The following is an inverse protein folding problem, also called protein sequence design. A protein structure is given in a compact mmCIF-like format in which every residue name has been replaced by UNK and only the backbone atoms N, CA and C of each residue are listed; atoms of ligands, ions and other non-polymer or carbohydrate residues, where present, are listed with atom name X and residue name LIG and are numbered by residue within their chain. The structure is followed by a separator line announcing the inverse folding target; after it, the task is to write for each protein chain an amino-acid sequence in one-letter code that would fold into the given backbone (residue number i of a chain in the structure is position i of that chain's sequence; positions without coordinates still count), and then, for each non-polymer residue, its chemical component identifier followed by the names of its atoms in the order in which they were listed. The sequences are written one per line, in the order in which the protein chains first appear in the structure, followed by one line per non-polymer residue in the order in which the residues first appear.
data_IF_503214086641
#
_entry.id   IF_503214086641
#
_cell.length_a   1.000
_cell.length_b   1.000
_cell.length_c   1.000
_cell.angle_alpha   90.00
_cell.angle_beta   90.00
_cell.angle_gamma   90.00
#
_symmetry.space_group_name_H-M   'P 1'
#
loop_
_entity.id
_entity.type
_entity.pdbx_description
1 polymer ?
#
# COMPACT_ATOMS: atom_id res chain seq x y z
N UNK A 1 -41.39 3.45 26.72
CA UNK A 1 -39.77 3.70 26.64
C UNK A 1 -39.24 5.05 25.17
N UNK A 2 -38.82 5.80 25.78
CA UNK A 2 -38.42 6.60 25.27
C UNK A 2 -36.48 6.26 24.70
N UNK A 3 -36.89 6.49 22.92
CA UNK A 3 -35.56 6.52 22.28
C UNK A 3 -34.50 7.47 22.74
N UNK A 4 -33.69 6.92 23.33
CA UNK A 4 -32.20 7.71 23.51
C UNK A 4 -31.40 8.50 22.39
N UNK A 5 -31.91 9.81 22.10
CA UNK A 5 -31.26 10.73 21.23
C UNK A 5 -29.83 10.39 21.12
N UNK A 6 -29.31 10.31 20.09
CA UNK A 6 -27.53 10.32 19.36
C UNK A 6 -27.03 11.41 20.33
N UNK A 7 -26.06 11.09 21.40
CA UNK A 7 -25.31 12.17 22.04
C UNK A 7 -24.63 13.03 20.68
N UNK A 8 -24.58 14.28 20.52
CA UNK A 8 -23.70 15.11 20.05
C UNK A 8 -22.31 14.85 20.73
N UNK A 9 -21.32 13.79 20.05
CA UNK A 9 -20.04 14.14 19.93
C UNK A 9 -19.04 14.81 19.42
N UNK A 10 -17.94 14.96 19.77
CA UNK A 10 -17.30 15.94 19.39
C UNK A 10 -17.34 15.63 17.59
N UNK A 11 -17.88 16.88 17.06
CA UNK A 11 -17.75 16.59 15.17
C UNK A 11 -15.96 15.59 15.07
N UNK A 12 -16.08 14.98 13.99
CA UNK A 12 -14.69 14.52 13.51
C UNK A 12 -14.67 15.51 12.44
N UNK A 13 -13.00 15.63 12.77
CA UNK A 13 -12.60 16.17 11.67
C UNK A 13 -12.32 17.95 12.27
N UNK A 14 -13.42 17.96 13.24
CA UNK A 14 -13.32 19.39 14.31
C UNK A 14 -11.85 19.28 15.69
N UNK A 15 -11.98 20.50 15.95
CA UNK A 15 -11.42 20.14 17.29
C UNK A 15 -10.99 19.24 18.27
N UNK A 16 -10.00 18.16 18.31
CA UNK A 16 -10.67 16.90 19.30
C UNK A 16 -10.91 15.58 18.80
N UNK A 17 -11.63 15.45 17.45
CA UNK A 17 -11.44 14.27 16.95
C UNK A 17 -10.26 13.19 17.02
N UNK A 18 -10.76 12.45 17.29
CA UNK A 18 -9.65 11.22 17.30
C UNK A 18 -10.31 9.44 16.69
N UNK A 19 -9.30 9.11 16.23
CA UNK A 19 -9.91 8.07 15.02
C UNK A 19 -8.68 6.43 15.50
N UNK A 20 -9.50 6.00 15.30
CA UNK A 20 -8.58 4.70 15.40
C UNK A 20 -8.45 4.06 14.58
N UNK A 21 -7.82 3.60 13.87
CA UNK A 21 -7.33 2.70 12.71
C UNK A 21 -6.83 1.49 12.78
N UNK A 22 -7.27 0.45 11.82
CA UNK A 22 -6.71 -0.80 11.72
C UNK A 22 -6.52 -1.56 10.55
N UNK A 23 -5.27 -2.11 10.20
CA UNK A 23 -4.92 -2.62 9.10
C UNK A 23 -4.69 -3.79 9.01
N UNK A 24 -4.95 -5.45 8.53
CA UNK A 24 -5.17 -6.91 8.71
C UNK A 24 -4.84 -7.03 7.15
N UNK A 25 -5.06 -6.33 6.42
CA UNK A 25 -4.80 -7.03 4.54
C UNK A 25 -4.22 -8.23 4.28
N UNK A 26 -2.90 -8.26 4.63
CA UNK A 26 -2.16 -9.11 4.50
C UNK A 26 -1.04 -9.75 5.62
N UNK A 27 0.15 -9.55 5.64
CA UNK A 27 0.60 -10.39 6.86
C UNK A 27 1.09 -8.97 7.86
N UNK A 28 1.18 -7.85 7.93
CA UNK A 28 1.25 -7.01 9.16
C UNK A 28 0.23 -6.79 9.52
N UNK A 29 0.34 -6.89 10.97
CA UNK A 29 -0.58 -6.03 11.80
C UNK A 29 -0.15 -4.88 12.22
N UNK A 30 -1.14 -3.74 11.82
CA UNK A 30 -1.14 -2.54 12.29
C UNK A 30 -2.00 -1.94 12.69
N UNK A 31 -1.81 -1.05 13.49
CA UNK A 31 -2.84 0.33 14.85
C UNK A 31 -2.06 1.64 14.38
N UNK A 32 -3.10 2.33 14.50
CA UNK A 32 -2.48 3.78 14.85
C UNK A 32 -4.03 4.79 15.23
N UNK A 33 -3.63 5.54 15.70
CA UNK A 33 -4.39 7.29 16.34
C UNK A 33 -4.27 8.19 15.89
N UNK A 34 -4.73 8.86 15.21
CA UNK A 34 -4.92 9.86 13.99
C UNK A 34 -5.76 10.92 14.69
N UNK A 35 -5.05 11.82 15.21
CA UNK A 35 -5.72 13.43 15.39
C UNK A 35 -5.78 14.28 14.74
N UNK A 36 -7.13 14.61 14.61
CA UNK A 36 -7.72 16.04 13.61
C UNK A 36 -7.66 15.78 12.10
N UNK A 37 -7.41 14.27 11.69
CA UNK A 37 -7.29 14.03 10.45
C UNK A 37 -5.69 14.46 9.90
N UNK A 38 -4.89 14.59 10.50
CA UNK A 38 -3.41 14.70 10.23
C UNK A 38 -2.60 14.50 11.25
N UNK A 39 -3.19 14.65 12.74
CA UNK A 39 -1.95 14.55 13.64
C UNK A 39 -1.81 12.74 14.11
N UNK A 40 -0.59 12.37 13.74
CA UNK A 40 -0.82 10.71 14.19
C UNK A 40 0.24 11.15 15.69
N UNK A 41 -1.09 10.54 16.24
CA UNK A 41 -0.60 10.54 17.98
C UNK A 41 0.19 8.69 18.36
N UNK A 42 0.02 7.84 17.27
CA UNK A 42 0.58 7.00 17.87
C UNK A 42 0.24 5.65 15.90
N UNK A 43 1.07 5.15 15.65
CA UNK A 43 1.72 4.39 14.75
C UNK A 43 2.36 3.10 14.81
N UNK A 44 1.43 1.82 15.06
CA UNK A 44 2.63 0.60 15.28
C UNK A 44 2.02 -0.40 14.17
N UNK A 45 3.23 -1.23 13.98
CA UNK A 45 3.06 -2.20 12.65
C UNK A 45 4.23 -3.29 13.50
N UNK A 46 3.52 -4.68 13.58
CA UNK A 46 3.35 -5.86 14.23
C UNK A 46 3.97 -6.60 13.01
N UNK A 47 5.60 -7.19 12.32
CA UNK A 47 5.11 -7.59 11.51
C UNK A 47 5.37 -9.31 11.69
N UNK A 48 4.85 -9.87 10.77
CA UNK A 48 4.56 -11.72 10.93
C UNK A 48 5.99 -12.33 10.45
N UNK A 49 6.83 -12.75 11.74
CA UNK A 49 8.24 -13.19 11.14
C UNK A 49 7.95 -14.82 10.39
N UNK A 50 6.79 -15.24 10.64
CA UNK A 50 6.39 -16.76 10.65
C UNK A 50 6.42 -16.91 9.10
N UNK A 51 6.39 -16.38 7.97
CA UNK A 51 5.96 -16.09 7.25
C UNK A 51 7.63 -16.65 6.52
N UNK A 52 8.62 -16.13 7.52
CA UNK A 52 10.09 -16.18 6.37
C UNK A 52 10.40 -17.21 6.18
N UNK A 53 10.08 -18.79 7.04
CA UNK A 53 10.13 -20.06 7.41
C UNK A 53 9.38 -20.57 5.84
N UNK A 54 8.31 -19.95 5.36
CA UNK A 54 7.92 -20.64 4.18
C UNK A 54 8.15 -19.47 2.46
N UNK A 55 9.20 -18.70 2.68
CA UNK A 55 9.59 -17.97 1.58
C UNK A 55 8.49 -17.18 1.11
N UNK A 56 7.39 -16.89 1.74
CA UNK A 56 6.15 -16.20 1.45
C UNK A 56 4.91 -16.28 2.40
N UNK A 57 4.10 -15.61 2.15
CA UNK A 57 2.84 -15.45 2.71
C UNK A 57 2.12 -16.67 2.60
N UNK A 58 1.63 -17.24 4.24
CA UNK A 58 0.68 -18.51 4.06
C UNK A 58 -0.52 -17.64 4.89
N UNK A 59 -1.81 -17.56 4.18
CA UNK A 59 -2.96 -16.74 4.69
C UNK A 59 -3.56 -17.55 6.18
N UNK A 60 -3.48 -18.40 5.90
CA UNK A 60 -4.30 -19.32 7.39
C UNK A 60 -3.41 -18.83 8.48
N UNK A 61 -1.87 -18.74 8.63
CA UNK A 61 -0.68 -18.29 9.41
C UNK A 61 -1.47 -16.85 10.10
N UNK A 62 -1.70 -15.78 9.05
CA UNK A 62 -1.40 -14.68 8.72
C UNK A 62 -2.59 -13.96 9.59
N UNK A 63 -3.91 -15.01 8.78
CA UNK A 63 -5.13 -14.57 10.13
C UNK A 63 -5.51 -14.82 11.53
N UNK A 64 -4.48 -15.85 11.69
CA UNK A 64 -4.44 -16.31 13.31
C UNK A 64 -3.17 -15.36 14.09
N UNK A 65 -2.46 -14.83 13.35
CA UNK A 65 -1.42 -14.41 14.23
C UNK A 65 -1.78 -12.49 13.93
N UNK A 66 -2.60 -12.40 13.21
CA UNK A 66 -3.50 -11.28 13.63
C UNK A 66 -5.03 -11.21 14.74
N UNK A 67 -5.13 -12.68 14.95
CA UNK A 67 -6.22 -12.71 16.24
C UNK A 67 -5.64 -12.47 17.52
N UNK A 68 -4.17 -12.93 17.36
CA UNK A 68 -3.42 -13.13 18.53
C UNK A 68 -2.20 -11.34 18.71
N UNK A 69 -2.23 -10.64 18.02
CA UNK A 69 -1.69 -9.26 17.85
C UNK A 69 -2.33 -7.96 18.06
N UNK A 70 -3.68 -8.47 17.38
CA UNK A 70 -4.16 -7.35 17.12
C UNK A 70 -5.32 -6.77 18.59
N UNK A 71 -5.81 -7.07 19.37
CA UNK A 71 -5.95 -6.84 20.73
C UNK A 71 -4.90 -5.86 21.57
N UNK A 72 -3.81 -6.73 22.10
CA UNK A 72 -2.80 -5.95 22.73
C UNK A 72 -1.74 -4.90 21.84
N UNK A 73 -1.91 -4.87 20.47
CA UNK A 73 -1.27 -3.90 19.65
C UNK A 73 -2.90 -2.47 19.70
N UNK A 74 -3.57 -2.51 19.75
CA UNK A 74 -4.89 -1.74 20.28
C UNK A 74 -4.73 -1.40 21.53
N UNK A 75 -4.26 -1.58 22.56
CA UNK A 75 -4.14 -1.19 24.00
C UNK A 75 -2.95 -0.49 23.59
N UNK A 76 -1.72 -0.81 23.25
CA UNK A 76 -0.02 -0.26 23.42
C UNK A 76 -0.70 1.05 22.55
N UNK A 77 -1.27 0.96 21.16
CA UNK A 77 -1.46 2.17 20.71
C UNK A 77 -1.95 3.30 21.26
N UNK A 78 -3.18 3.10 22.02
CA UNK A 78 -3.99 3.77 22.56
C UNK A 78 -3.17 4.90 23.84
N UNK A 79 -1.98 3.59 24.60
CA UNK A 79 -1.56 4.17 25.87
C UNK A 79 0.00 4.84 25.19
N UNK A 80 0.21 4.42 23.86
CA UNK A 80 1.62 5.85 23.23
C UNK A 80 0.57 6.88 22.71
N UNK A 81 -0.57 6.75 22.34
CA UNK A 81 -1.16 8.04 21.77
C UNK A 81 -1.78 8.77 23.37
N UNK A 82 -1.49 7.97 24.57
CA UNK A 82 -2.29 8.66 25.38
C UNK A 82 -3.72 8.69 25.48
N UNK A 83 -4.37 8.30 24.77
CA UNK A 83 -6.23 8.48 24.27
C UNK A 83 -6.66 7.19 25.63
N UNK A 84 -7.75 7.20 25.79
CA UNK A 84 -8.44 6.61 26.86
C UNK A 84 -9.47 6.09 25.55
N UNK A 85 -10.50 4.79 25.55
CA UNK A 85 -11.00 4.15 24.70
C UNK A 85 -12.15 5.18 24.34
N UNK A 86 -12.59 5.65 25.50
CA UNK A 86 -14.32 6.53 25.81
C UNK A 86 -13.61 8.15 24.89
N UNK A 87 -12.11 8.25 24.72
CA UNK A 87 -12.15 9.51 24.11
C UNK A 87 -12.56 9.39 22.29
N UNK A 88 -11.73 7.88 22.31
CA UNK A 88 -12.58 7.82 20.66
C UNK A 88 -13.87 8.59 19.94
N UNK A 89 -13.39 8.70 18.63
CA UNK A 89 -14.38 9.40 18.09
C UNK A 89 -15.04 9.13 16.63
N UNK A 90 -14.02 7.49 16.10
CA UNK A 90 -14.79 6.70 15.38
C UNK A 90 -13.17 5.64 15.32
N UNK A 91 -13.80 4.54 14.50
CA UNK A 91 -12.84 3.28 14.11
C UNK A 91 -12.96 3.39 12.45
N UNK A 92 -11.92 3.05 11.95
CA UNK A 92 -11.78 3.02 10.51
C UNK A 92 -10.87 1.15 10.33
N UNK A 93 -11.24 0.82 9.41
CA UNK A 93 -10.67 -0.62 9.39
C UNK A 93 -10.66 -0.86 8.02
N UNK A 94 -9.81 -1.58 7.49
CA UNK A 94 -9.61 -1.80 5.88
C UNK A 94 -10.30 -3.63 5.86
N UNK A 95 -11.07 -3.46 4.68
CA UNK A 95 -12.36 -4.08 4.62
C UNK A 95 -12.07 -4.79 3.17
N UNK A 96 -11.25 -4.46 2.33
CA UNK A 96 -10.74 -4.45 1.00
C UNK A 96 -10.17 -3.58 0.32
N UNK A 97 -8.91 -4.56 -0.65
CA UNK A 97 -8.85 -5.93 -1.49
C UNK A 97 -8.38 -6.12 0.18
N UNK A 98 -7.79 -7.56 0.01
CA UNK A 98 -6.29 -8.49 0.63
C UNK A 98 -6.98 -9.92 1.08
N UNK A 99 -6.41 -10.39 2.06
CA UNK A 99 -6.04 -11.97 2.74
C UNK A 99 -7.69 -12.04 3.44
N UNK A 100 -8.98 -12.57 3.05
CA UNK A 100 -10.03 -12.96 3.47
C UNK A 100 -10.12 -13.11 4.69
N UNK A 101 -9.74 -14.07 4.83
CA UNK A 101 -9.18 -14.71 6.84
C UNK A 101 -8.54 -13.35 7.67
N UNK A 102 -7.78 -12.81 6.81
CA UNK A 102 -7.02 -11.44 7.34
C UNK A 102 -7.76 -10.58 7.94
N UNK A 103 -8.54 -10.13 7.10
CA UNK A 103 -9.49 -8.53 6.67
C UNK A 103 -10.34 -9.09 7.75
N UNK A 104 -11.29 -10.62 7.85
CA UNK A 104 -12.23 -10.89 8.60
C UNK A 104 -11.65 -10.75 9.74
N UNK A 105 -10.49 -10.96 10.76
CA UNK A 105 -9.86 -10.65 11.90
C UNK A 105 -10.53 -9.21 12.19
N UNK A 106 -9.88 -8.22 11.29
CA UNK A 106 -9.62 -6.87 11.76
C UNK A 106 -11.12 -6.11 11.77
N UNK A 107 -11.99 -6.77 10.79
CA UNK A 107 -13.43 -6.06 10.42
C UNK A 107 -14.22 -6.92 11.61
N UNK A 108 -14.09 -7.90 12.04
CA UNK A 108 -14.83 -8.26 13.37
C UNK A 108 -14.51 -7.78 14.72
N UNK A 109 -12.84 -7.27 14.73
CA UNK A 109 -12.59 -6.83 15.78
C UNK A 109 -13.24 -5.07 15.87
N UNK A 110 -12.96 -4.45 14.54
CA UNK A 110 -13.73 -3.06 14.60
C UNK A 110 -14.82 -3.29 15.12
N UNK A 111 -15.96 -4.24 14.08
CA UNK A 111 -17.20 -3.66 14.56
C UNK A 111 -17.56 -4.37 16.07
N UNK A 112 -16.77 -5.19 16.63
CA UNK A 112 -17.21 -5.26 18.04
C UNK A 112 -16.54 -4.12 19.25
N UNK A 113 -15.51 -3.92 18.61
CA UNK A 113 -15.00 -2.15 19.30
C UNK A 113 -15.56 -1.13 19.31
N UNK A 114 -16.28 -0.83 18.15
CA UNK A 114 -16.98 0.30 17.92
C UNK A 114 -18.09 -0.23 18.34
N UNK A 115 -18.53 -1.11 18.36
CA UNK A 115 -19.86 -1.10 18.69
C UNK A 115 -20.27 -1.24 20.06
N UNK A 116 -19.33 -1.62 21.23
CA UNK A 116 -18.84 -1.57 22.26
C UNK A 116 -18.96 -0.10 22.56
N UNK A 117 -18.92 0.99 22.07
CA UNK A 117 -18.14 2.20 22.59
C UNK A 117 -19.20 3.20 22.27
N UNK A 118 -19.93 2.57 21.26
CA UNK A 118 -21.21 3.38 20.88
C UNK A 118 -20.72 4.05 19.56
N UNK A 119 -19.49 3.94 18.74
CA UNK A 119 -18.71 4.73 18.10
C UNK A 119 -19.45 4.30 16.52
N UNK A 120 -18.95 5.38 15.34
CA UNK A 120 -19.01 5.46 14.40
C UNK A 120 -17.84 3.82 13.26
N UNK A 121 -18.18 3.24 12.95
CA UNK A 121 -17.58 2.58 12.16
C UNK A 121 -17.15 2.67 10.00
N UNK A 122 -15.90 2.90 10.05
CA UNK A 122 -16.18 3.01 8.60
C UNK A 122 -15.20 1.95 7.77
N UNK A 123 -15.71 1.23 7.09
CA UNK A 123 -15.01 0.38 6.29
C UNK A 123 -13.65 1.38 5.24
N UNK A 124 -12.39 0.96 4.86
CA UNK A 124 -11.57 1.73 4.02
C UNK A 124 -11.03 0.58 3.52
N UNK A 125 -10.96 1.46 1.77
CA UNK A 125 -10.33 0.11 0.23
C UNK A 125 -8.64 0.62 0.92
N UNK A 126 -7.65 -0.80 1.12
CA UNK A 126 -6.50 -0.45 1.25
C UNK A 126 -5.88 0.11 0.26
N UNK A 127 -6.57 0.08 -1.06
CA UNK A 127 -6.04 0.80 -2.12
C UNK A 127 -5.97 2.24 -2.38
N UNK A 128 -7.39 2.68 -1.89
CA UNK A 128 -7.58 4.08 -1.69
C UNK A 128 -6.69 4.70 -0.83
N UNK A 129 -6.35 3.87 0.19
CA UNK A 129 -5.50 4.47 1.46
C UNK A 129 -3.51 4.76 1.03
N UNK A 130 -3.53 3.51 0.32
CA UNK A 130 -2.08 3.93 -0.65
C UNK A 130 -2.14 4.71 -1.57
N UNK A 131 -3.36 5.58 -2.47
CA UNK A 131 -3.04 6.28 -3.40
C UNK A 131 -2.80 7.66 -2.44
N UNK A 132 -3.45 7.44 -0.76
CA UNK A 132 -3.20 9.42 0.11
C UNK A 132 -1.94 8.66 1.17
N UNK A 133 -1.52 7.30 0.91
CA UNK A 133 -0.27 7.57 2.39
C UNK A 133 0.99 8.34 2.34
N UNK A 134 1.18 9.43 1.32
CA UNK A 134 2.33 10.51 1.30
C UNK A 134 1.48 11.77 1.66
N UNK A 135 0.31 11.64 1.82
CA UNK A 135 -0.57 13.32 2.12
C UNK A 135 -0.40 13.31 4.25
N UNK A 136 0.04 11.76 4.45
CA UNK A 136 0.19 12.19 5.83
C UNK A 136 1.25 13.22 6.41
N UNK A 137 2.41 12.90 5.41
CA UNK A 137 3.43 13.53 6.41
C UNK A 137 3.55 14.88 5.22
N UNK A 138 3.13 14.75 3.58
CA UNK A 138 3.26 16.02 2.79
C UNK A 138 1.89 17.03 2.94
N UNK A 139 0.74 16.71 3.29
CA UNK A 139 -0.71 16.69 3.00
C UNK A 139 -0.91 17.03 1.45
N UNK A 140 -2.11 17.34 1.40
CA UNK A 140 -2.80 16.85 0.26
C UNK A 140 -1.94 17.59 -1.21
N UNK A 141 -2.07 16.18 -2.26
CA UNK A 141 -1.42 16.47 -3.60
C UNK A 141 -1.82 18.19 -4.12
N UNK A 142 -1.71 18.11 -5.12
CA UNK A 142 -2.08 19.28 -6.14
C UNK A 142 -2.71 18.05 -7.36
N UNK A 143 -4.05 18.63 -7.39
CA UNK A 143 -5.02 17.48 -8.39
C UNK A 143 -4.66 18.33 -9.72
N UNK A 144 -4.90 17.08 -10.65
CA UNK A 144 -5.00 15.66 -10.64
C UNK A 144 -3.47 15.22 -10.21
N UNK A 145 -3.27 14.16 -9.75
CA UNK A 145 -2.08 13.55 -9.36
C UNK A 145 -2.07 12.31 -10.12
N UNK A 146 -0.93 11.74 -10.54
CA UNK A 146 -0.67 10.19 -10.64
C UNK A 146 -0.47 9.60 -9.64
N UNK A 147 -1.02 8.36 -8.83
CA UNK A 147 -0.66 7.54 -8.11
C UNK A 147 -0.15 6.11 -8.18
N UNK A 148 1.13 6.08 -8.36
CA UNK A 148 2.14 4.76 -8.48
C UNK A 148 1.74 3.37 -7.00
N UNK A 149 0.91 2.62 -6.93
CA UNK A 149 0.95 1.92 -5.69
C UNK A 149 1.55 0.27 -6.47
N UNK A 150 2.46 0.23 -5.66
CA UNK A 150 3.35 -1.08 -6.03
C UNK A 150 4.52 -1.71 -4.60
N UNK A 151 4.07 -2.72 -4.80
CA UNK A 151 3.64 -3.50 -3.41
C UNK A 151 3.78 -5.11 -3.71
N UNK A 152 3.75 -5.76 -2.73
CA UNK A 152 3.34 -7.24 -3.06
C UNK A 152 2.72 -8.20 -3.69
N UNK A 153 1.49 -7.49 -3.90
CA UNK A 153 0.07 -7.77 -4.55
C UNK A 153 -0.41 -7.27 -5.76
N UNK A 154 0.45 -5.71 -5.58
CA UNK A 154 -0.46 -4.47 -6.69
C UNK A 154 0.96 -3.80 -7.32
N UNK A 155 0.40 -3.58 -8.41
CA UNK A 155 0.98 -2.69 -9.16
C UNK A 155 0.16 -2.11 -10.34
N UNK A 156 0.11 -0.38 -10.14
CA UNK A 156 -1.33 -0.02 -10.47
C UNK A 156 -1.15 1.64 -10.60
N UNK A 157 -1.40 2.38 -11.69
CA UNK A 157 -0.92 3.58 -11.89
C UNK A 157 -2.71 4.29 -12.01
N UNK A 158 -3.07 4.88 -10.75
CA UNK A 158 -4.30 5.74 -10.27
C UNK A 158 -4.22 7.43 -10.91
N UNK A 159 -5.17 7.89 -11.65
CA UNK A 159 -5.04 9.18 -11.96
C UNK A 159 -5.98 9.53 -10.42
N UNK A 160 -6.18 10.33 -9.35
CA UNK A 160 -6.28 10.97 -8.27
C UNK A 160 -6.89 12.41 -9.18
N UNK A 161 -7.96 12.62 -9.15
CA UNK A 161 -8.80 13.79 -9.36
C UNK A 161 -9.74 14.13 -8.33
N UNK A 162 -9.50 13.67 -7.37
CA UNK A 162 -10.29 14.46 -5.66
C UNK A 162 -10.22 13.64 -4.87
N UNK A 163 -9.94 13.99 -3.49
CA UNK A 163 -9.71 13.74 -2.12
C UNK A 163 -10.28 12.83 -1.43
N UNK A 164 -10.69 12.11 -0.82
CA UNK A 164 -11.90 11.80 0.00
C UNK A 164 -12.03 12.87 0.93
N UNK A 165 -13.78 13.10 0.97
CA UNK A 165 -13.72 14.46 2.49
C UNK A 165 -14.05 15.51 2.01
N UNK A 166 -13.04 16.07 0.45
CA UNK A 166 -13.52 17.35 0.13
C UNK A 166 -15.06 17.80 -0.66
N UNK A 167 -15.20 16.93 -1.84
CA UNK A 167 -16.43 16.65 -2.29
C UNK A 167 -17.74 15.80 -2.33
N UNK A 168 -16.89 14.31 -1.97
CA UNK A 168 -17.36 13.04 -2.17
C UNK A 168 -16.46 12.16 -2.03
N UNK A 169 -17.11 11.35 -1.87
CA UNK A 169 -15.80 9.99 -2.21
C UNK A 169 -14.50 10.24 -3.01
N UNK A 170 -13.55 9.59 -2.79
CA UNK A 170 -12.56 9.64 -3.57
C UNK A 170 -12.63 9.78 -5.25
N UNK A 171 -12.15 10.77 -6.14
CA UNK A 171 -12.41 10.97 -7.40
C UNK A 171 -11.22 10.08 -8.33
N UNK A 172 -11.12 9.13 -8.44
CA UNK A 172 -10.25 7.87 -8.91
C UNK A 172 -10.31 7.50 -10.63
N UNK A 173 -9.03 7.40 -11.30
CA UNK A 173 -9.15 6.97 -12.74
C UNK A 173 -8.16 5.58 -12.77
N UNK A 174 -8.16 4.54 -13.25
CA UNK A 174 -7.57 3.25 -13.29
C UNK A 174 -6.91 3.68 -14.66
N UNK A 175 -5.70 3.85 -14.89
CA UNK A 175 -4.75 4.12 -15.84
C UNK A 175 -4.24 3.16 -16.26
N UNK A 176 -3.63 1.98 -15.44
CA UNK A 176 -3.27 0.59 -15.79
C UNK A 176 -3.00 -0.32 -14.95
N UNK A 177 -2.33 -1.68 -14.74
CA UNK A 177 -2.33 -2.22 -13.89
C UNK A 177 -1.22 -3.03 -14.65
N UNK A 178 -0.97 -4.20 -13.33
CA UNK A 178 0.13 -5.41 -14.19
C UNK A 178 -0.97 -6.58 -14.45
N UNK A 179 -0.85 -7.26 -15.24
CA UNK A 179 -0.93 -8.32 -15.92
C UNK A 179 -1.12 -10.02 -15.46
N UNK A 180 0.09 -9.61 -14.82
CA UNK A 180 0.16 -10.30 -14.10
C UNK A 180 1.11 -10.92 -12.82
N UNK A 181 2.29 -11.13 -12.63
CA UNK A 181 3.32 -10.94 -11.27
C UNK A 181 2.79 -8.93 -10.83
N UNK A 182 2.52 -8.62 -9.73
CA UNK A 182 3.09 -6.94 -9.02
C UNK A 182 4.40 -7.45 -8.98
N UNK A 183 5.15 -6.18 -9.34
CA UNK A 183 5.95 -6.05 -8.93
C UNK A 183 7.24 -6.58 -7.77
N UNK A 184 6.52 -6.70 -6.45
CA UNK A 184 7.25 -6.64 -5.41
C UNK A 184 7.68 -8.79 -5.30
N UNK A 185 6.36 -9.06 -5.48
CA UNK A 185 6.21 -10.68 -6.02
C UNK A 185 7.27 -10.83 -7.18
N UNK A 186 7.62 -10.04 -8.29
CA UNK A 186 8.81 -10.57 -8.96
C UNK A 186 9.64 -9.95 -8.20
N UNK A 187 9.89 -9.15 -7.64
CA UNK A 187 11.47 -9.31 -6.45
C UNK A 187 11.74 -10.37 -5.83
N UNK A 188 10.51 -11.18 -4.72
CA UNK A 188 10.59 -12.31 -4.01
C UNK A 188 11.15 -13.49 -4.49
N UNK A 189 10.33 -13.70 -6.16
CA UNK A 189 10.22 -14.68 -6.74
C UNK A 189 12.07 -14.76 -7.59
N UNK A 190 12.55 -13.49 -7.52
CA UNK A 190 13.88 -13.80 -8.19
C UNK A 190 14.74 -13.80 -6.68
N UNK A 191 14.70 -13.45 -5.84
CA UNK A 191 15.18 -13.63 -4.65
C UNK A 191 15.35 -14.79 -4.05
N UNK A 192 14.21 -15.73 -4.29
CA UNK A 192 14.38 -17.22 -4.27
C UNK A 192 14.99 -17.66 -4.96
N UNK A 193 15.12 -17.54 -6.68
CA UNK A 193 15.62 -17.79 -7.08
C UNK A 193 17.24 -18.12 -7.13
N UNK A 194 17.39 -16.95 -6.41
CA UNK A 194 18.71 -16.83 -6.30
C UNK A 194 19.27 -17.25 -4.82
N UNK A 195 18.85 -18.08 -4.43
CA UNK A 195 18.80 -18.83 -2.99
C UNK A 195 18.69 -17.57 -2.09
N UNK A 196 17.85 -16.59 -2.00
CA UNK A 196 18.03 -15.37 -0.84
C UNK A 196 16.70 -15.86 -0.11
N UNK A 197 16.61 -14.93 1.39
CA UNK A 197 15.87 -15.14 1.92
C UNK A 197 14.26 -13.94 1.35
N UNK A 198 13.22 -14.28 2.75
CA UNK A 198 11.86 -13.54 2.05
C UNK A 198 12.27 -12.51 3.24
N UNK A 199 11.31 -11.46 2.81
CA UNK A 199 11.32 -10.47 2.19
C UNK A 199 12.20 -10.20 0.92
N UNK A 200 12.38 -10.68 -0.61
CA UNK A 200 13.40 -10.53 -1.43
C UNK A 200 13.78 -8.87 -1.85
N UNK A 201 12.68 -7.72 -1.62
CA UNK A 201 12.48 -6.61 -2.50
C UNK A 201 13.82 -5.95 -1.86
N UNK A 202 13.99 -5.25 -0.01
CA UNK A 202 15.15 -4.91 0.55
C UNK A 202 16.23 -5.91 0.16
N UNK A 203 16.27 -6.96 0.22
CA UNK A 203 17.64 -7.94 -0.12
C UNK A 203 18.11 -7.77 -1.61
N UNK A 204 17.60 -7.54 -2.66
CA UNK A 204 17.93 -7.43 -3.86
C UNK A 204 18.37 -5.83 -4.26
N UNK A 205 17.67 -4.99 -2.79
CA UNK A 205 17.96 -3.63 -3.62
C UNK A 205 19.25 -3.40 -2.51
N UNK A 206 19.84 -3.97 -1.89
CA UNK A 206 20.82 -4.08 -0.78
C UNK A 206 22.25 -4.74 -1.84
N UNK A 207 21.55 -5.66 -2.55
CA UNK A 207 22.94 -6.04 -3.40
C UNK A 207 22.96 -5.57 -4.84
N UNK A 208 22.25 -5.10 -5.36
CA UNK A 208 22.16 -4.40 -6.34
C UNK A 208 22.74 -2.89 -6.18
N UNK A 209 23.06 -2.32 -5.08
CA UNK A 209 23.94 -1.75 -5.18
C UNK A 209 25.31 -1.34 -5.09
N UNK A 210 25.87 -2.73 -5.35
CA UNK A 210 27.53 -3.14 -5.59
C UNK A 210 27.61 -3.91 -6.76
N UNK A 211 26.58 -4.20 -7.38
CA UNK A 211 26.05 -4.82 -8.80
C UNK A 211 26.55 -4.26 -10.06
N UNK A 212 26.78 -4.35 -11.28
CA UNK A 212 26.41 -3.49 -12.34
C UNK A 212 24.95 -4.10 -12.76
N UNK A 213 24.42 -2.67 -13.35
CA UNK A 213 22.78 -2.62 -13.44
C UNK A 213 23.03 -3.03 -15.02
N UNK A 214 24.21 -2.81 -15.87
CA UNK A 214 24.59 -3.19 -17.14
C UNK A 214 24.61 -4.85 -18.01
N UNK A 215 24.78 -5.38 -16.45
CA UNK A 215 25.90 -7.23 -16.87
C UNK A 215 24.64 -7.89 -17.64
N UNK A 216 23.90 -8.24 -17.49
CA UNK A 216 22.82 -8.90 -17.97
C UNK A 216 21.26 -7.18 -18.87
N UNK A 217 21.05 -7.81 -20.08
CA UNK A 217 20.28 -7.42 -20.78
C UNK A 217 18.90 -8.47 -20.76
N UNK A 218 18.34 -7.97 -19.10
CA UNK A 218 17.00 -8.25 -18.88
C UNK A 218 15.88 -7.44 -19.97
N UNK A 219 14.69 -8.28 -20.36
CA UNK A 219 13.33 -7.49 -20.47
C UNK A 219 13.29 -6.55 -20.19
N UNK A 220 12.49 -5.10 -20.58
CA UNK A 220 11.65 -4.41 -19.88
C UNK A 220 9.98 -4.49 -20.90
N UNK A 221 9.23 -5.32 -19.87
CA UNK A 221 8.13 -5.81 -20.77
C UNK A 221 6.78 -4.77 -20.80
N UNK A 222 6.09 -4.72 -21.65
CA UNK A 222 5.24 -3.42 -22.07
C UNK A 222 5.61 -2.63 -22.27
N UNK A 223 7.13 -2.23 -22.67
CA UNK A 223 7.65 -0.63 -22.72
C UNK A 223 7.30 -0.25 -24.62
N UNK A 224 7.18 -1.63 -24.87
CA UNK A 224 7.14 -1.22 -26.26
C UNK A 224 5.80 -0.90 -27.03
N UNK A 225 5.10 -1.39 -26.41
CA UNK A 225 3.29 -1.20 -26.16
C UNK A 225 2.34 -0.22 -25.88
N UNK A 226 1.99 0.67 -26.41
CA UNK A 226 0.99 1.01 -25.85
C UNK A 226 0.23 0.92 -24.73
N UNK A 227 -0.17 2.16 -23.96
CA UNK A 227 -0.68 2.03 -22.77
C UNK A 227 -0.26 1.80 -21.76
N UNK A 228 -0.31 1.97 -20.25
CA UNK A 228 -0.10 1.80 -19.14
C UNK A 228 0.13 0.52 -18.46
N UNK A 229 -0.85 -0.53 -18.73
CA UNK A 229 -0.47 -1.92 -18.33
C UNK A 229 1.03 -2.05 -18.09
N UNK A 230 1.07 -3.11 -17.17
CA UNK A 230 2.43 -3.25 -16.69
C UNK A 230 2.63 -4.69 -16.82
N UNK A 231 3.63 -5.44 -16.49
CA UNK A 231 4.21 -6.90 -16.38
C UNK A 231 5.64 -7.03 -16.06
N UNK A 232 5.67 -7.91 -15.23
CA UNK A 232 6.79 -8.83 -14.66
C UNK A 232 7.44 -10.34 -14.46
N UNK A 233 6.16 -10.71 -14.43
CA UNK A 233 6.28 -12.45 -14.80
C UNK A 233 7.58 -13.17 -15.48
N UNK A 234 8.03 -12.79 -16.86
CA UNK A 234 8.38 -13.04 -17.59
C UNK A 234 9.73 -12.50 -17.07
N UNK A 235 9.91 -11.74 -16.21
CA UNK A 235 11.83 -11.38 -15.95
C UNK A 235 12.15 -12.29 -14.79
N UNK A 236 11.13 -13.16 -13.73
CA UNK A 236 11.53 -14.76 -13.36
C UNK A 236 12.43 -15.19 -14.09
N UNK A 237 11.63 -16.27 -15.24
CA UNK A 237 12.31 -16.53 -16.80
C UNK A 237 13.65 -16.07 -17.06
N UNK A 238 13.38 -14.44 -17.74
CA UNK A 238 14.78 -14.03 -18.11
C UNK A 238 16.34 -14.42 -16.97
N UNK A 239 15.87 -14.43 -15.66
CA UNK A 239 16.68 -14.38 -14.51
C UNK A 239 16.92 -15.76 -14.53
N UNK A 240 16.35 -16.62 -14.61
CA UNK A 240 16.43 -18.15 -14.58
C UNK A 240 17.22 -18.62 -15.99
N UNK A 241 16.78 -18.24 -17.08
CA UNK A 241 17.90 -18.69 -18.35
C UNK A 241 19.46 -18.39 -17.73
N UNK A 242 19.06 -17.02 -17.39
CA UNK A 242 21.10 -16.51 -17.26
C UNK A 242 21.62 -17.11 -16.16
N UNK A 243 20.92 -17.84 -14.68
CA UNK A 243 21.38 -18.94 -13.70
C UNK A 243 21.48 -20.26 -14.32
N UNK A 244 20.99 -20.63 -15.01
CA UNK A 244 20.94 -22.30 -16.03
C UNK A 244 22.39 -22.97 -15.90
N UNK A 245 22.91 -21.84 -16.89
CA UNK A 245 24.59 -22.43 -16.75
C UNK A 245 25.62 -22.56 -15.30
N UNK A 246 24.89 -22.15 -14.24
CA UNK A 246 25.72 -22.07 -12.99
C UNK A 246 24.96 -22.98 -12.16
N UNK A 247 24.20 -23.38 -12.18
CA UNK A 247 23.18 -25.08 -11.40
C UNK A 247 22.62 -24.56 -10.58
N UNK A 248 22.44 -24.58 -9.60
CA UNK A 248 21.59 -24.23 -8.52
C UNK A 248 22.11 -23.80 -7.30
N UNK A 249 21.31 -22.78 -6.43
CA UNK A 249 22.39 -21.96 -5.34
C UNK A 249 23.01 -22.81 -4.30
N UNK A 250 24.29 -22.38 -3.72
CA UNK A 250 24.50 -20.91 -3.47
C UNK A 250 25.71 -20.86 -4.79
N UNK A 251 25.16 -19.29 -5.59
CA UNK A 251 25.99 -18.53 -6.36
C UNK A 251 26.90 -18.26 -6.07
N UNK A 252 27.94 -17.16 -6.85
CA UNK A 252 29.04 -16.87 -6.96
C UNK A 252 28.13 -15.27 -6.37
N UNK A 253 29.12 -14.35 -5.09
CA UNK A 253 28.67 -13.52 -5.20
C UNK A 253 28.60 -12.69 -6.29
N UNK A 254 29.40 -12.32 -7.26
CA UNK A 254 29.43 -11.37 -7.90
C UNK A 254 28.47 -11.60 -9.27
N UNK A 255 28.33 -12.72 -9.10
CA UNK A 255 26.86 -13.16 -10.30
C UNK A 255 25.72 -12.44 -9.73
N UNK A 256 25.42 -12.94 -7.83
CA UNK A 256 24.45 -12.72 -7.54
C UNK A 256 24.11 -11.18 -7.53
N UNK A 257 25.30 -10.24 -7.70
CA UNK A 257 24.97 -8.79 -7.52
C UNK A 257 24.43 -8.48 -8.74
N UNK A 258 25.11 -8.89 -9.78
CA UNK A 258 25.19 -8.36 -11.33
C UNK A 258 23.81 -8.50 -11.48
N UNK A 259 23.09 -9.93 -11.34
CA UNK A 259 21.86 -10.22 -11.69
C UNK A 259 20.67 -9.48 -10.69
N UNK A 260 20.94 -8.92 -9.57
CA UNK A 260 20.10 -8.50 -8.92
C UNK A 260 20.34 -6.96 -9.03
N UNK A 261 21.47 -6.48 -9.36
CA UNK A 261 21.47 -4.79 -9.94
C UNK A 261 20.66 -4.97 -11.51
N UNK A 262 20.78 -5.87 -12.51
CA UNK A 262 20.54 -5.78 -13.61
C UNK A 262 18.87 -6.11 -13.67
N UNK A 263 18.08 -6.72 -12.89
CA UNK A 263 17.16 -7.32 -12.83
C UNK A 263 16.49 -6.15 -12.02
N UNK A 264 16.46 -5.49 -10.69
CA UNK A 264 16.45 -3.89 -10.42
C UNK A 264 16.66 -2.73 -11.21
N UNK A 265 17.29 -2.81 -12.44
CA UNK A 265 17.78 -1.20 -13.60
C UNK A 265 16.44 -2.08 -13.94
N UNK A 266 16.04 -3.18 -14.58
CA UNK A 266 14.88 -3.73 -15.41
C UNK A 266 13.21 -3.25 -14.83
N UNK A 267 12.72 -3.26 -13.87
CA UNK A 267 11.90 -3.42 -13.22
C UNK A 267 11.95 -1.59 -12.91
N UNK A 268 13.17 -0.85 -12.44
CA UNK A 268 13.10 0.66 -12.50
C UNK A 268 13.07 1.37 -13.49
N UNK A 269 13.51 1.02 -14.48
CA UNK A 269 13.15 1.56 -15.92
C UNK A 269 11.31 1.45 -16.34
N UNK A 270 11.01 0.24 -16.21
CA UNK A 270 9.76 0.01 -16.72
C UNK A 270 8.50 0.52 -15.78
N UNK A 271 8.85 0.96 -14.49
CA UNK A 271 7.83 1.72 -13.74
C UNK A 271 7.98 3.40 -13.79
N UNK A 272 9.43 3.62 -14.08
CA UNK A 272 9.47 5.28 -14.33
C UNK A 272 9.65 5.22 -16.04
N UNK A 273 9.42 4.69 -16.48
CA UNK A 273 8.58 5.03 -18.05
C UNK A 273 6.75 4.98 -18.17
N UNK A 274 6.24 4.23 -17.33
CA UNK A 274 5.19 4.39 -17.39
C UNK A 274 4.71 5.28 -16.68
N UNK A 275 5.17 5.70 -15.51
CA UNK A 275 5.02 6.98 -14.69
C UNK A 275 4.80 8.12 -15.76
N UNK A 276 6.25 8.17 -16.08
CA UNK A 276 6.07 9.58 -16.97
C UNK A 276 4.93 9.33 -18.17
N UNK A 277 4.80 8.24 -18.97
CA UNK A 277 3.87 8.21 -19.85
C UNK A 277 2.33 8.74 -19.02
N UNK A 278 1.76 8.17 -17.95
CA UNK A 278 0.68 8.35 -17.16
C UNK A 278 0.40 10.10 -16.42
N UNK A 279 1.69 10.65 -16.44
CA UNK A 279 1.51 11.98 -16.25
C UNK A 279 1.39 12.72 -17.36
N UNK A 280 1.93 12.42 -18.62
CA UNK A 280 1.73 12.96 -19.77
C UNK A 280 0.29 13.05 -20.19
N UNK A 281 -0.12 11.92 -20.12
CA UNK A 281 -1.85 11.39 -20.92
C UNK A 281 -3.07 12.08 -19.65
N UNK A 282 -2.36 12.69 -18.23
CA UNK A 282 -3.42 12.61 -17.35
C UNK A 282 -3.25 14.93 -16.73
N UNK A 283 -2.02 15.04 -17.81
CA UNK A 283 -1.58 16.48 -17.31
C UNK A 283 -1.53 16.95 -15.99
N UNK A 284 -1.09 15.64 -15.19
CA UNK A 284 -0.81 15.47 -13.80
C UNK A 284 0.28 16.57 -13.23
N UNK A 285 0.28 17.11 -11.88
CA UNK A 285 1.03 18.22 -11.69
C UNK A 285 1.54 17.31 -10.48
N UNK A 286 1.49 16.16 -9.92
CA UNK A 286 1.90 15.33 -8.94
C UNK A 286 2.14 14.34 -9.33
N UNK A 287 3.28 13.19 -8.51
CA UNK A 287 3.44 11.64 -8.55
C UNK A 287 3.49 11.66 -6.99
N UNK A 288 2.37 10.89 -6.59
CA UNK A 288 2.48 10.45 -5.30
C UNK A 288 3.00 8.78 -5.43
N UNK A 289 3.37 7.78 -4.40
CA UNK A 289 3.95 6.77 -3.97
C UNK A 289 3.17 5.92 -3.00
N UNK A 290 2.57 4.98 -3.15
CA UNK A 290 2.73 3.92 -2.25
C UNK A 290 2.63 2.53 -2.27
N UNK A 291 3.04 2.10 -1.08
CA UNK A 291 3.23 -0.03 -1.32
C UNK A 291 4.61 -0.14 -0.94
N UNK A 292 5.01 -1.50 -0.63
CA UNK A 292 6.44 -1.69 -0.01
C UNK A 292 7.53 -1.47 -0.75
N UNK A 293 6.98 -1.68 -1.91
CA UNK A 293 8.35 -1.33 -2.91
C UNK A 293 8.43 -0.24 -3.18
N UNK A 294 7.92 0.80 -2.84
CA UNK A 294 8.54 2.43 -2.96
C UNK A 294 9.55 2.80 -2.18
N UNK A 295 9.92 1.38 -1.05
CA UNK A 295 10.75 1.98 -0.36
C UNK A 295 12.31 1.92 -1.39
N UNK A 296 12.75 1.31 -2.40
CA UNK A 296 13.54 0.95 -3.00
C UNK A 296 13.64 2.39 -3.25
N UNK A 297 15.04 2.16 -3.09
CA UNK A 297 16.42 3.67 -3.02
C UNK A 297 16.38 3.75 -4.73
N UNK A 298 16.96 3.00 -5.91
CA UNK A 298 17.00 2.84 -6.79
C UNK A 298 15.50 3.67 -7.77
N UNK A 299 14.45 3.00 -7.57
CA UNK A 299 13.23 3.75 -7.57
C UNK A 299 12.67 4.92 -7.43
N UNK A 300 13.00 5.51 -6.31
CA UNK A 300 12.77 6.23 -5.57
C UNK A 300 13.99 7.97 -6.18
N UNK A 301 15.16 7.20 -6.34
CA UNK A 301 16.40 8.05 -7.37
C UNK A 301 15.47 8.60 -8.43
N UNK A 302 15.81 7.42 -9.02
CA UNK A 302 14.67 7.44 -10.72
C UNK A 302 13.89 8.38 -10.58
N UNK A 303 12.47 7.98 -10.16
CA UNK A 303 11.71 9.19 -10.23
C UNK A 303 12.00 10.67 -9.87
N UNK A 304 13.06 10.75 -8.61
CA UNK A 304 13.07 12.17 -8.70
C UNK A 304 13.70 12.71 -9.43
N UNK A 305 14.71 12.64 -10.27
CA UNK A 305 15.16 12.83 -11.69
C UNK A 305 14.34 13.15 -12.07
N UNK A 306 13.47 12.48 -13.33
CA UNK A 306 12.47 12.05 -13.58
C UNK A 306 11.01 13.19 -13.55
N UNK A 307 10.77 13.58 -12.16
CA UNK A 307 10.10 14.31 -11.45
C UNK A 307 10.83 15.61 -12.22
N UNK A 308 12.12 16.30 -11.42
CA UNK A 308 12.62 17.13 -11.38
C UNK A 308 13.13 17.99 -13.28
N UNK A 309 12.77 17.13 -14.48
CA UNK A 309 13.51 16.78 -15.52
C UNK A 309 12.59 17.33 -16.29
N UNK A 310 10.82 17.08 -15.16
CA UNK A 310 9.79 17.98 -16.23
C UNK A 310 9.48 19.51 -16.02
N UNK A 311 8.92 19.87 -17.33
CA UNK A 311 8.53 21.12 -17.77
C UNK A 311 6.69 21.07 -17.68
N UNK A 312 5.84 21.42 -17.09
CA UNK A 312 5.93 22.28 -15.89
C UNK A 312 6.50 21.28 -14.60
N UNK A 313 7.29 21.94 -13.59
CA UNK A 313 8.19 20.65 -12.86
C UNK A 313 6.85 19.62 -12.04
N UNK A 314 6.69 18.10 -11.82
CA UNK A 314 6.01 17.46 -11.11
C UNK A 314 6.59 17.27 -9.49
N UNK A 315 5.57 17.35 -8.74
CA UNK A 315 6.03 17.27 -7.61
C UNK A 315 6.04 15.90 -6.81
N UNK A 316 7.43 15.40 -6.64
CA UNK A 316 7.00 13.98 -6.59
C UNK A 316 6.99 13.87 -4.41
N UNK A 317 5.98 13.30 -4.27
CA UNK A 317 5.39 12.99 -2.93
C UNK A 317 5.66 11.62 -2.48
N UNK A 318 6.84 10.95 -1.84
CA UNK A 318 6.84 10.00 -1.38
C UNK A 318 6.85 9.41 -0.05
N UNK A 319 6.15 8.57 0.61
CA UNK A 319 6.30 8.86 1.98
C UNK A 319 7.46 8.17 2.83
N UNK A 320 7.50 8.47 3.79
CA UNK A 320 8.55 7.51 4.41
C UNK A 320 8.59 6.13 4.84
N UNK A 321 9.35 5.58 5.08
CA UNK A 321 9.55 4.12 4.91
C UNK A 321 8.27 3.36 5.37
N UNK A 322 8.05 4.12 6.75
CA UNK A 322 6.86 3.68 7.81
C UNK A 322 5.58 3.83 7.37
N UNK A 323 5.21 4.57 6.21
CA UNK A 323 4.01 4.42 5.56
C UNK A 323 4.34 4.13 4.52
N UNK A 324 4.93 3.70 3.83
CA UNK A 324 5.03 2.87 2.47
C UNK A 324 4.53 1.45 2.81
N UNK A 325 4.94 0.47 3.28
CA UNK A 325 4.61 -0.72 3.59
C UNK A 325 2.94 -0.85 3.89
N UNK A 326 2.03 -1.60 4.07
CA UNK A 326 0.91 -1.69 4.72
C UNK A 326 0.90 -1.25 6.13
N UNK A 327 0.31 0.31 6.63
CA UNK A 327 -0.05 0.44 7.78
C UNK A 327 -1.22 1.08 7.93
N UNK A 328 -2.04 0.89 9.50
CA UNK A 328 -3.20 1.49 9.55
C UNK A 328 -3.19 3.53 9.96
N UNK A 329 -1.72 4.18 9.55
CA UNK A 329 -1.55 5.68 9.23
C UNK A 329 -2.59 5.51 8.01
N UNK A 330 -2.33 5.16 6.79
CA UNK A 330 -2.79 5.56 5.86
C UNK A 330 -4.43 5.20 5.99
N UNK A 331 -5.05 4.34 6.46
CA UNK A 331 -6.49 3.93 6.82
C UNK A 331 -6.68 4.53 7.96
N UNK A 332 -5.91 5.54 8.62
CA UNK A 332 -6.52 6.21 9.66
C UNK A 332 -6.77 7.74 8.81
N UNK A 333 -6.27 8.00 7.73
CA UNK A 333 -6.25 9.45 7.40
C UNK A 333 -7.69 9.20 6.17
N UNK A 334 -7.55 8.20 5.63
CA UNK A 334 -9.34 8.21 4.26
C UNK A 334 -10.03 8.36 5.59
N UNK A 335 -10.10 7.05 6.58
CA UNK A 335 -11.13 6.67 7.62
C UNK A 335 -11.93 8.16 8.10
N UNK A 336 -10.86 8.74 8.97
CA UNK A 336 -10.98 9.97 9.46
C UNK A 336 -11.49 11.14 8.79
N UNK A 337 -11.58 11.33 7.12
CA UNK A 337 -11.76 12.34 6.16
C UNK A 337 -13.27 11.50 6.03
N UNK A 338 -13.69 10.64 5.54
CA UNK A 338 -14.91 10.11 5.42
C UNK A 338 -15.83 10.16 6.56
N UNK A 339 -15.29 9.67 7.84
CA UNK A 339 -15.88 9.88 8.86
C UNK A 339 -16.44 11.34 9.60
N UNK A 340 -15.51 12.42 9.16
CA UNK A 340 -15.96 13.90 9.55
C UNK A 340 -16.98 14.39 8.06
N UNK A 341 -17.37 13.32 7.10
CA UNK A 341 -18.37 13.86 5.97
C UNK A 341 -19.55 13.16 6.83
N UNK A 342 -19.64 12.67 7.71
CA UNK A 342 -20.90 11.96 8.37
C UNK A 342 -21.06 10.40 7.40
N UNK A 343 -19.88 10.00 6.27
CA UNK A 343 -20.04 8.37 6.02
C UNK A 343 -19.99 7.43 7.16
N UNK A 344 -20.70 6.26 7.23
CA UNK A 344 -20.63 5.60 7.79
C UNK A 344 -20.78 3.74 7.32
N UNK A 345 -20.33 3.14 8.00
CA UNK A 345 -20.38 1.95 7.69
C UNK A 345 -21.53 1.14 8.68
N UNK A 346 -22.26 -0.08 7.98
CA UNK A 346 -23.18 -0.18 8.71
C UNK A 346 -23.03 -1.66 9.55
N UNK A 347 -23.98 -2.52 10.34
CA UNK A 347 -23.46 -3.76 10.65
C UNK A 347 -23.36 -4.83 9.60
N UNK A 348 -23.44 -4.49 8.76
CA UNK A 348 -23.54 -5.77 7.63
C UNK A 348 -22.02 -5.11 6.91
N UNK A 349 -20.72 -4.05 7.17
CA UNK A 349 -19.26 -4.37 6.73
C UNK A 349 -19.04 -5.24 6.41
N UNK A 350 -18.97 -5.84 5.45
CA UNK A 350 -18.13 -7.15 5.29
C UNK A 350 -16.97 -7.34 4.60
N UNK A 351 -15.53 -8.26 4.62
CA UNK A 351 -14.69 -8.23 4.46
C UNK A 351 -14.49 -8.60 3.09
N UNK A 352 -13.70 -8.09 1.91
CA UNK A 352 -13.50 -8.70 0.18
C UNK A 352 -12.33 -9.12 0.27
N UNK A 353 -11.86 -9.64 -0.95
CA UNK A 353 -10.78 -10.03 -1.44
C UNK A 353 -10.46 -9.00 -2.50
N UNK A 354 -12.12 -8.66 -3.44
CA UNK A 354 -11.87 -8.31 -4.73
C UNK A 354 -12.07 -6.60 -4.38
N UNK A 355 -11.39 -5.92 -5.10
CA UNK A 355 -11.41 -4.27 -5.03
C UNK A 355 -13.01 -4.10 -5.84
N UNK A 356 -13.46 -4.58 -6.63
CA UNK A 356 -15.04 -4.80 -7.10
C UNK A 356 -16.09 -4.57 -5.75
N UNK A 357 -15.95 -5.19 -4.96
CA UNK A 357 -16.76 -5.05 -3.77
C UNK A 357 -16.83 -3.85 -3.03
N UNK A 358 -15.74 -3.01 -3.14
CA UNK A 358 -15.36 -2.11 -2.45
C UNK A 358 -15.85 -0.60 -2.96
N UNK A 359 -16.74 -0.75 -4.25
CA UNK A 359 -17.47 0.66 -4.95
C UNK A 359 -16.39 1.48 -5.60
N UNK A 360 -14.97 1.53 -5.05
CA UNK A 360 -13.97 1.81 -5.80
C UNK A 360 -13.78 1.99 -7.56
N UNK A 361 -14.21 0.89 -8.21
CA UNK A 361 -14.12 1.01 -9.23
C UNK A 361 -15.38 2.12 -10.03
N UNK A 362 -14.89 3.47 -10.40
CA UNK A 362 -14.84 4.26 -11.94
C UNK A 362 -14.03 4.16 -12.49
N UNK A 363 -14.25 3.51 -13.75
CA UNK A 363 -14.03 3.33 -14.94
C UNK A 363 -12.37 2.59 -15.27
N UNK A 364 -12.57 0.96 -14.67
CA UNK A 364 -11.74 0.30 -15.18
C UNK A 364 -11.85 -0.31 -16.62
N UNK A 365 -10.89 -0.16 -17.30
CA UNK A 365 -11.78 -0.88 -18.72
C UNK A 365 -11.79 -2.30 -18.53
N UNK A 366 -12.99 -2.71 -19.14
CA UNK A 366 -13.85 -3.85 -18.72
C UNK A 366 -12.05 -5.08 -19.24
N UNK A 367 -11.92 -5.78 -18.07
CA UNK A 367 -11.23 -7.27 -18.36
C UNK A 367 -11.44 -8.01 -19.53
N UNK A 368 -11.31 -7.86 -21.06
CA UNK A 368 -11.27 -8.50 -21.85
C UNK A 368 -10.46 -9.88 -21.46
#
# INVERSE_FOLDING_TARGET
MTDPRPGSGPAIGGAGSLVLAIETSCDDTSVAVLERGVTLRSHLIAAQDVHRLYGGVVPELASRAHLELLPPLVEKALAEAQVKPLELTGVAVTNAPGLVGSLVVGVAFAKAYAGALGLPLIGVNHIEAHLHSASIEHGDSPLPAVALVVSGGHTELVEVRGVPGEAGPGDYRWLGATLDDAAGEAYDKVAKRLGLGFPGGPIIDKLAASGRADAYDFPRPMLDRPGLDLSFSGLKTAVSNVLRPHGEPPYPEPLVRDVAASFQAAVVETLVAKCARALDATSARALNLGGGVACNRALRAALAVMCAGREPACALRIPSPRLCADNAAMIAWVGARRLARGERSGSDLDASASLEASGLLIGQPAVR
#
